data_IF_449663400584
#
_entry.id   IF_449663400584
#
_cell.length_a   1.000
_cell.length_b   1.000
_cell.length_c   1.000
_cell.angle_alpha   90.00
_cell.angle_beta   90.00
_cell.angle_gamma   90.00
#
_symmetry.space_group_name_H-M   'P 1'
#
loop_
_entity.id
_entity.type
_entity.pdbx_description
1 polymer ?
#
# COMPACT_ATOMS: atom_id res chain seq x y z
N UNK A 1 8.95 -5.55 14.26
CA UNK A 1 9.91 -4.77 12.95
C UNK A 1 8.93 -4.85 11.72
N UNK A 2 9.32 -4.39 10.47
CA UNK A 2 8.56 -3.97 9.11
C UNK A 2 9.39 -5.27 8.39
N UNK A 3 8.45 -6.32 7.83
CA UNK A 3 8.89 -6.73 6.86
C UNK A 3 7.90 -6.41 4.95
N UNK A 4 9.02 -6.07 4.35
CA UNK A 4 8.56 -5.86 3.35
C UNK A 4 8.72 -6.66 1.94
N UNK A 5 8.65 -6.48 1.23
CA UNK A 5 8.55 -6.80 -0.56
C UNK A 5 8.68 -5.70 -1.59
N UNK A 6 9.53 -5.23 -2.37
CA UNK A 6 8.96 -4.42 -3.53
C UNK A 6 9.65 -4.39 -4.61
N UNK A 7 9.12 -4.46 -5.76
CA UNK A 7 9.49 -4.70 -7.41
C UNK A 7 10.56 -3.94 -7.59
N UNK A 8 10.80 -3.02 -7.30
CA UNK A 8 12.12 -1.99 -7.65
C UNK A 8 12.64 -1.11 -6.08
N UNK A 9 13.63 -0.72 -6.71
CA UNK A 9 14.48 -0.14 -5.27
C UNK A 9 13.80 1.59 -5.15
N UNK A 10 12.87 1.34 -4.06
CA UNK A 10 12.58 2.95 -4.15
C UNK A 10 13.30 3.44 -3.37
N UNK A 11 13.96 4.59 -3.07
CA UNK A 11 14.50 5.42 -1.64
C UNK A 11 13.39 6.28 -1.05
N UNK A 12 13.11 6.99 -2.09
CA UNK A 12 11.90 7.98 -1.60
C UNK A 12 10.57 7.75 -1.74
N UNK A 13 9.82 7.34 -0.10
CA UNK A 13 8.97 6.69 -0.31
C UNK A 13 7.96 7.72 0.61
N UNK A 14 6.83 8.15 0.38
CA UNK A 14 5.45 8.55 0.84
C UNK A 14 4.65 7.74 1.56
N UNK A 15 3.59 8.20 2.21
CA UNK A 15 2.19 7.79 2.76
C UNK A 15 0.88 8.20 2.47
N UNK A 16 -0.28 7.48 2.36
CA UNK A 16 -1.56 8.20 2.12
C UNK A 16 -2.47 7.16 2.51
N UNK A 17 -3.55 7.48 3.28
CA UNK A 17 -4.54 6.62 3.66
C UNK A 17 -6.17 7.05 3.18
N UNK A 18 -6.00 7.60 1.70
CA UNK A 18 -7.45 8.05 1.41
C UNK A 18 -6.59 8.97 -0.15
N UNK A 19 -7.54 9.28 -1.00
CA UNK A 19 -7.23 10.11 -2.35
C UNK A 19 -6.72 11.43 -2.50
N UNK A 20 -7.12 11.79 -0.84
CA UNK A 20 -6.52 13.48 -1.01
C UNK A 20 -4.89 13.19 -0.61
N UNK A 21 -4.73 12.68 0.17
CA UNK A 21 -3.33 12.44 0.72
C UNK A 21 -2.74 12.08 -0.55
N UNK A 22 -3.12 10.89 -1.13
CA UNK A 22 -2.45 10.22 -2.50
C UNK A 22 -2.19 11.33 -3.44
N UNK A 23 -2.72 11.95 -3.61
CA UNK A 23 -2.94 13.08 -4.64
C UNK A 23 -1.86 14.09 -4.37
N UNK A 24 -1.94 14.29 -3.15
CA UNK A 24 -0.74 15.40 -2.31
C UNK A 24 0.61 14.91 -2.34
N UNK A 25 0.78 13.28 -1.98
CA UNK A 25 1.70 12.79 -2.27
C UNK A 25 2.56 12.98 -3.53
N UNK A 26 1.64 12.72 -4.64
CA UNK A 26 1.78 12.53 -6.06
C UNK A 26 2.58 13.79 -6.52
N UNK A 27 2.43 14.69 -5.42
CA UNK A 27 3.18 16.21 -5.93
C UNK A 27 4.53 16.66 -5.41
N UNK A 28 4.46 15.68 -4.80
CA UNK A 28 6.37 15.32 -3.83
C UNK A 28 7.08 14.87 -4.73
N UNK A 29 8.22 14.98 -4.19
CA UNK A 29 9.68 13.77 -5.01
C UNK A 29 9.61 12.68 -3.78
N UNK A 30 8.30 11.79 -4.47
CA UNK A 30 8.79 10.68 -4.13
C UNK A 30 8.71 9.40 -4.86
N UNK A 31 9.19 8.30 -4.84
CA UNK A 31 9.39 7.27 -5.53
C UNK A 31 7.98 5.94 -5.76
N UNK A 32 7.45 6.18 -4.48
CA UNK A 32 6.42 4.99 -4.68
C UNK A 32 5.32 5.66 -2.90
N UNK A 33 4.39 4.94 -3.14
CA UNK A 33 3.59 6.15 -2.14
C UNK A 33 2.82 4.43 -1.12
N UNK A 34 2.93 4.58 0.02
CA UNK A 34 2.58 3.34 0.94
C UNK A 34 1.54 3.69 1.01
N UNK A 35 -0.13 3.14 0.35
CA UNK A 35 -1.22 3.46 0.79
C UNK A 35 -2.28 2.11 1.77
N UNK A 36 -2.26 2.80 3.18
CA UNK A 36 -3.06 1.63 4.15
C UNK A 36 -4.87 2.50 4.13
N UNK A 37 -5.33 1.72 4.72
CA UNK A 37 -5.32 -0.06 5.25
C UNK A 37 -5.55 -0.76 4.36
N UNK A 38 -5.07 -1.72 3.57
CA UNK A 38 -5.85 -2.53 3.17
C UNK A 38 -6.50 -3.56 3.35
N UNK A 39 -5.83 -4.33 4.72
CA UNK A 39 -6.52 -5.29 4.86
C UNK A 39 -7.14 -5.09 6.63
N UNK A 40 -6.67 -4.36 7.32
CA UNK A 40 -6.79 -3.95 8.72
C UNK A 40 -8.13 -2.78 9.20
N UNK A 41 -8.98 -3.86 9.40
CA UNK A 41 -10.59 -2.99 9.41
C UNK A 41 -10.30 -1.94 11.11
N UNK A 42 -9.65 -0.54 10.05
CA UNK A 42 -9.54 0.42 11.06
C UNK A 42 -10.33 1.61 10.40
N UNK A 43 -9.72 3.01 10.95
CA UNK A 43 -10.56 4.12 10.17
C UNK A 43 -10.36 4.31 8.69
N UNK A 44 -9.36 3.78 8.72
CA UNK A 44 -8.43 3.76 7.04
C UNK A 44 -8.60 3.02 6.13
N UNK A 45 -9.66 1.82 6.71
CA UNK A 45 -9.78 0.97 5.97
C UNK A 45 -9.91 1.11 4.35
N UNK A 46 -9.12 0.08 3.80
CA UNK A 46 -9.58 0.23 1.96
C UNK A 46 -10.40 -1.18 1.78
N UNK A 47 -9.76 -2.22 1.74
CA UNK A 47 -10.23 -3.36 1.22
C UNK A 47 -9.02 -3.74 -0.33
N UNK A 48 -9.69 -4.60 -0.76
CA UNK A 48 -9.16 -4.57 -1.85
C UNK A 48 -9.67 -3.88 -3.36
N UNK A 49 -10.89 -3.73 -4.22
CA UNK A 49 -11.51 -3.32 -4.36
C UNK A 49 -11.60 -1.81 -4.29
N UNK A 50 -11.38 -1.03 -3.67
CA UNK A 50 -10.91 0.47 -2.92
C UNK A 50 -9.54 1.07 -3.31
N UNK A 51 -8.42 -0.28 -3.08
CA UNK A 51 -7.02 0.07 -3.12
C UNK A 51 -7.04 0.03 -4.65
N UNK A 52 -7.43 -1.01 -5.10
CA UNK A 52 -7.21 -1.26 -6.72
C UNK A 52 -7.73 -0.39 -7.23
N UNK A 53 -9.27 0.69 -6.88
CA UNK A 53 -9.60 2.14 -8.00
C UNK A 53 -8.53 2.94 -7.83
N UNK A 54 -8.16 3.06 -6.25
CA UNK A 54 -7.10 4.25 -5.65
C UNK A 54 -5.57 4.05 -6.84
N UNK A 55 -5.06 2.47 -7.19
CA UNK A 55 -4.24 2.32 -7.29
C UNK A 55 -4.40 2.98 -9.00
N UNK A 56 -5.64 2.42 -9.90
CA UNK A 56 -5.55 2.71 -11.23
C UNK A 56 -5.61 4.35 -11.33
N UNK A 57 -6.04 5.19 -10.45
CA UNK A 57 -6.05 6.21 -10.53
C UNK A 57 -4.23 7.13 -10.15
N UNK A 58 -3.66 6.12 -9.22
CA UNK A 58 -2.47 6.94 -8.84
C UNK A 58 -1.30 6.71 -10.29
N UNK A 59 -0.62 8.32 -10.12
CA UNK A 59 -0.06 8.35 -10.93
C UNK A 59 1.91 7.73 -10.69
N UNK A 60 2.00 7.18 -9.61
CA UNK A 60 3.04 7.04 -9.32
C UNK A 60 2.71 5.09 -8.05
N UNK A 61 3.94 4.21 -8.23
CA UNK A 61 3.73 2.99 -7.92
C UNK A 61 3.35 3.25 -6.43
N UNK A 62 2.11 2.11 -5.62
CA UNK A 62 1.63 2.00 -4.65
C UNK A 62 2.17 0.59 -4.07
N UNK A 63 2.45 0.63 -2.69
CA UNK A 63 3.17 -0.37 -1.42
C UNK A 63 2.14 -0.60 -1.02
N UNK A 64 1.58 -1.66 -0.63
CA UNK A 64 0.10 -2.24 0.70
C UNK A 64 0.38 -2.28 1.59
N UNK A 65 -0.11 -1.44 2.68
CA UNK A 65 0.48 -1.27 3.91
C UNK A 65 -1.11 -1.72 4.66
N UNK A 66 -0.83 -2.23 5.77
CA UNK A 66 -2.47 -2.33 6.98
C UNK A 66 -2.47 -3.56 7.08
N UNK A 67 -2.13 -5.03 7.68
CA UNK A 67 -2.88 -5.89 7.91
C UNK A 67 -2.40 -7.04 7.31
N UNK A 68 -1.33 -6.89 6.67
CA UNK A 68 -0.89 -8.33 5.81
C UNK A 68 -0.29 -9.27 6.83
N UNK A 69 -0.90 -10.41 7.06
CA UNK A 69 -0.35 -11.81 7.26
C UNK A 69 -0.29 -12.68 6.61
N UNK A 70 0.23 -13.96 7.31
CA UNK A 70 0.40 -15.28 6.56
C UNK A 70 -1.04 -15.54 6.30
N UNK A 71 -1.88 -15.15 6.65
CA UNK A 71 -3.45 -15.76 6.06
C UNK A 71 -3.96 -14.90 5.00
N UNK A 72 -3.34 -14.35 4.51
CA UNK A 72 -4.18 -12.97 3.47
C UNK A 72 -3.24 -12.55 2.47
N UNK A 73 -2.39 -13.09 2.55
CA UNK A 73 -1.23 -12.71 1.80
C UNK A 73 -1.57 -13.15 0.72
N UNK A 74 -1.72 -14.80 0.47
CA UNK A 74 -2.20 -15.40 -1.05
C UNK A 74 -3.27 -13.85 -1.82
N UNK A 75 -4.14 -13.18 -0.57
CA UNK A 75 -5.12 -12.31 -1.73
C UNK A 75 -4.60 -10.70 -1.90
N UNK A 76 -2.66 -10.73 -1.74
CA UNK A 76 -2.15 -9.80 -2.70
C UNK A 76 -1.95 -9.74 -4.24
N UNK A 77 -2.37 -11.02 -4.92
CA UNK A 77 -2.51 -11.32 -6.25
C UNK A 77 -3.68 -11.07 -7.22
N UNK A 78 -4.80 -10.40 -6.18
CA UNK A 78 -5.56 -9.60 -6.97
C UNK A 78 -5.54 -8.62 -6.63
N UNK A 79 -4.46 -7.51 -5.91
CA UNK A 79 -4.07 -6.07 -5.67
C UNK A 79 -2.81 -5.82 -6.78
N UNK A 80 -3.41 -4.41 -7.60
CA UNK A 80 -2.85 -3.88 -8.22
C UNK A 80 -1.49 -2.47 -7.35
N UNK A 81 -0.83 -3.17 -6.87
CA UNK A 81 0.34 -3.03 -6.26
C UNK A 81 1.96 -3.44 -6.92
N UNK A 82 3.05 -2.67 -6.44
CA UNK A 82 4.25 -2.87 -6.46
C UNK A 82 5.10 -3.50 -5.69
N UNK A 83 4.83 -3.81 -4.68
CA UNK A 83 4.66 -4.42 -3.32
C UNK A 83 4.10 -4.45 -1.94
N UNK A 84 4.40 -4.57 -0.80
CA UNK A 84 3.66 -4.63 0.14
C UNK A 84 4.93 -4.42 1.80
N UNK A 85 4.28 -4.17 2.54
CA UNK A 85 4.83 -3.87 4.02
C UNK A 85 4.33 -4.65 4.72
N UNK A 86 4.60 -5.22 5.74
CA UNK A 86 3.75 -5.53 7.04
C UNK A 86 4.30 -5.42 8.22
N UNK A 87 3.79 -5.16 9.64
CA UNK A 87 4.30 -5.34 10.80
C UNK A 87 4.80 -6.20 11.33
N UNK A 88 3.52 -7.44 11.48
CA UNK A 88 3.00 -8.83 12.01
C UNK A 88 3.53 -9.39 10.90
N UNK A 89 4.10 -9.74 9.84
CA UNK A 89 4.17 -10.30 9.07
C UNK A 89 4.89 -12.16 9.10
N UNK A 90 5.20 -11.96 9.90
CA UNK A 90 6.17 -13.39 10.73
C UNK A 90 6.10 -13.44 12.04
N UNK A 91 4.94 -12.90 12.49
CA UNK A 91 4.08 -13.37 13.86
C UNK A 91 3.71 -14.61 14.02
#
# INVERSE_FOLDING_TARGET
HLSYSFKKNFILLGSAHNIYELRAKELQIVDAIFLSSIFKKNVNYLGIYRFNLMSSLSKKPLIALGGILNNNLNKLSLVNCSGFAGISFFE
#
